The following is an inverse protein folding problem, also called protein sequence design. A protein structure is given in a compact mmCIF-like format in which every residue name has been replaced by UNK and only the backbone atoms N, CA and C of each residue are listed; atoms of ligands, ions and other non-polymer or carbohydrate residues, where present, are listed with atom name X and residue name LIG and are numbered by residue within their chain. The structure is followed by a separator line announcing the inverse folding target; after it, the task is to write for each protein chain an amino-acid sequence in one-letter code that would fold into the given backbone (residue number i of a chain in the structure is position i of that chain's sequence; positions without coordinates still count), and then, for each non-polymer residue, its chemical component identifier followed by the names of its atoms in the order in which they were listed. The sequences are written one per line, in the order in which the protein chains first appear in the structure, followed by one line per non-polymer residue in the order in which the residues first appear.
data_IF_803866089780
#
_entry.id   IF_803866089780
#
_cell.length_a   1.000
_cell.length_b   1.000
_cell.length_c   1.000
_cell.angle_alpha   90.00
_cell.angle_beta   90.00
_cell.angle_gamma   90.00
#
_symmetry.space_group_name_H-M   'P 1'
#
loop_
_entity.id
_entity.type
_entity.pdbx_description
1 polymer ?
#
# COMPACT_ATOMS: atom_id res chain seq x y z
N UNK A 1 27.70 64.34 22.43
CA UNK A 1 26.40 63.82 22.76
C UNK A 1 26.23 62.60 21.90
N UNK A 2 26.19 61.26 22.64
CA UNK A 2 25.99 60.10 22.12
C UNK A 2 24.68 59.49 22.22
N UNK A 3 24.05 58.88 21.03
CA UNK A 3 22.76 58.59 21.42
C UNK A 3 22.94 57.16 21.94
N UNK A 4 21.40 56.65 22.34
CA UNK A 4 21.59 55.70 23.41
C UNK A 4 21.46 54.58 22.74
N UNK A 5 22.18 53.29 23.37
CA UNK A 5 22.31 51.87 23.11
C UNK A 5 20.92 51.29 23.60
N UNK A 6 19.91 51.21 22.42
CA UNK A 6 18.58 50.25 22.50
C UNK A 6 18.74 48.98 22.16
N UNK A 7 19.19 47.83 23.13
CA UNK A 7 19.08 46.43 22.59
C UNK A 7 17.47 46.09 22.97
N UNK A 8 17.05 45.49 21.99
CA UNK A 8 15.58 44.61 21.98
C UNK A 8 16.20 42.79 22.25
N UNK A 9 15.72 42.93 23.53
CA UNK A 9 15.64 41.30 23.93
C UNK A 9 14.58 40.69 23.44
N UNK A 10 14.28 40.05 22.44
CA UNK A 10 13.32 39.08 22.14
C UNK A 10 13.83 38.15 23.27
N UNK A 11 12.68 37.79 23.93
CA UNK A 11 12.35 36.25 24.39
C UNK A 11 11.19 35.64 23.72
N UNK A 12 11.42 34.15 23.13
CA UNK A 12 10.08 33.38 22.56
C UNK A 12 9.47 32.76 23.89
N UNK A 13 8.04 33.03 24.24
CA UNK A 13 7.77 32.43 25.04
C UNK A 13 7.05 31.33 24.66
N UNK A 14 7.12 29.70 25.04
CA UNK A 14 6.33 28.63 24.55
C UNK A 14 5.22 28.87 24.05
N UNK A 15 5.28 29.02 22.49
CA UNK A 15 3.88 28.70 21.87
C UNK A 15 3.16 27.26 22.17
N UNK A 16 2.40 27.38 22.74
CA UNK A 16 1.30 26.11 23.31
C UNK A 16 0.71 26.10 21.97
N UNK A 17 0.70 24.88 20.68
CA UNK A 17 -0.30 25.15 19.75
C UNK A 17 -1.25 24.03 20.50
N UNK A 18 -2.86 25.13 20.70
CA UNK A 18 -3.58 24.35 20.91
C UNK A 18 -3.77 24.05 19.30
N UNK A 19 -3.82 22.58 19.21
CA UNK A 19 -5.00 21.42 18.74
C UNK A 19 -6.24 21.98 18.50
N UNK A 20 -6.98 22.93 17.92
CA UNK A 20 -8.10 23.13 17.81
C UNK A 20 -8.92 22.03 16.80
N UNK A 21 -9.24 20.71 17.72
CA UNK A 21 -9.38 19.73 17.21
C UNK A 21 -11.14 20.38 16.97
N UNK A 22 -11.21 21.19 15.55
CA UNK A 22 -12.55 21.18 14.93
C UNK A 22 -13.36 19.35 14.72
N UNK A 23 -14.62 19.78 15.24
CA UNK A 23 -15.53 18.10 14.90
C UNK A 23 -15.38 17.97 13.60
N UNK A 24 -15.42 17.07 13.00
CA UNK A 24 -15.81 16.95 11.60
C UNK A 24 -16.71 17.40 11.35
N UNK A 25 -17.09 18.22 10.14
CA UNK A 25 -18.34 18.32 9.71
C UNK A 25 -19.14 16.83 9.70
N UNK A 26 -21.00 16.97 10.48
CA UNK A 26 -21.40 15.68 10.38
C UNK A 26 -21.87 15.96 8.96
N UNK A 27 -21.36 14.86 8.56
CA UNK A 27 -21.73 14.60 6.73
C UNK A 27 -22.74 14.17 6.94
N UNK A 28 -23.65 14.53 5.58
CA UNK A 28 -25.40 14.13 5.68
C UNK A 28 -25.34 13.21 4.57
N UNK A 29 -25.22 12.05 5.58
CA UNK A 29 -25.64 10.48 5.22
C UNK A 29 -26.55 10.75 4.53
N UNK A 30 -26.88 10.49 2.84
CA UNK A 30 -28.10 9.69 2.81
C UNK A 30 -28.24 8.39 3.34
N UNK A 31 -29.60 7.74 2.97
CA UNK A 31 -30.22 6.35 4.02
C UNK A 31 -29.60 5.48 3.02
N UNK A 32 -28.99 5.32 2.17
CA UNK A 32 -28.25 4.74 1.08
C UNK A 32 -26.24 4.41 1.14
N UNK A 33 -25.91 5.14 1.72
CA UNK A 33 -24.58 5.33 2.43
C UNK A 33 -24.19 4.78 3.29
N UNK A 34 -22.92 3.29 2.91
CA UNK A 34 -23.03 2.70 3.77
C UNK A 34 -20.78 2.64 3.93
N UNK A 35 -21.19 2.68 5.68
CA UNK A 35 -19.55 3.15 6.16
C UNK A 35 -18.59 1.27 6.21
N UNK A 36 -17.61 1.63 5.94
CA UNK A 36 -16.74 0.21 5.84
C UNK A 36 -15.18 0.59 6.38
N UNK A 37 -14.90 -0.14 6.79
CA UNK A 37 -13.80 0.35 7.26
C UNK A 37 -12.48 -0.92 6.18
N UNK A 38 -11.53 -0.14 5.70
CA UNK A 38 -10.13 -1.22 5.45
C UNK A 38 -9.09 -1.26 6.09
N UNK A 39 -8.44 -2.35 6.47
CA UNK A 39 -7.39 -2.58 6.91
C UNK A 39 -6.56 -3.24 6.27
N UNK A 40 -5.28 -3.02 6.44
CA UNK A 40 -4.02 -3.34 5.53
C UNK A 40 -2.96 -3.85 6.13
N UNK A 41 -1.95 -4.63 6.39
CA UNK A 41 -0.77 -4.94 6.72
C UNK A 41 0.11 -5.16 5.58
N UNK A 42 1.43 -4.82 5.07
CA UNK A 42 1.63 -5.06 3.88
C UNK A 42 3.07 -6.12 4.07
N UNK A 43 4.24 -6.41 3.03
CA UNK A 43 4.38 -7.22 3.27
C UNK A 43 6.26 -6.94 3.85
N UNK A 44 6.36 -5.25 4.17
CA UNK A 44 7.15 -4.30 4.59
C UNK A 44 7.08 -4.97 6.41
N UNK A 45 5.73 -5.15 6.70
CA UNK A 45 5.57 -5.26 8.12
C UNK A 45 5.98 -3.94 9.25
N UNK A 46 5.61 -3.19 8.49
CA UNK A 46 6.15 -1.69 9.59
C UNK A 46 4.78 -1.63 10.49
N UNK A 47 3.99 -1.37 10.19
CA UNK A 47 2.21 -1.53 10.33
C UNK A 47 1.05 -1.85 9.83
N UNK A 48 0.37 -1.40 10.59
CA UNK A 48 -1.28 -1.66 10.31
C UNK A 48 -2.01 -0.62 9.75
N UNK A 49 -2.05 -0.18 8.25
CA UNK A 49 -2.85 1.28 7.51
C UNK A 49 -4.18 0.61 7.41
N UNK A 50 -4.84 1.54 8.24
CA UNK A 50 -6.24 1.73 8.17
C UNK A 50 -7.30 3.23 7.62
N UNK A 51 -8.72 2.71 6.88
CA UNK A 51 -9.67 3.63 6.77
C UNK A 51 -11.02 3.69 6.67
N UNK A 52 -11.32 4.48 7.03
CA UNK A 52 -12.86 4.35 7.29
C UNK A 52 -13.49 5.71 6.28
N UNK A 53 -14.68 4.68 5.07
CA UNK A 53 -15.07 5.00 3.92
C UNK A 53 -16.23 4.87 3.71
N UNK A 54 -17.04 5.85 3.42
CA UNK A 54 -18.34 6.55 3.05
C UNK A 54 -18.46 6.05 1.47
N UNK A 55 -19.10 4.80 1.46
CA UNK A 55 -19.77 4.40 -0.08
C UNK A 55 -20.96 4.67 -0.54
N UNK A 56 -21.15 5.04 -1.70
CA UNK A 56 -22.69 5.22 -1.85
C UNK A 56 -22.73 4.11 -2.82
N UNK A 57 -24.32 4.44 -3.16
CA UNK A 57 -25.17 2.90 -3.41
C UNK A 57 -24.71 2.17 -4.71
N UNK A 58 -23.58 2.56 -5.76
CA UNK A 58 -23.06 1.99 -6.64
C UNK A 58 -21.44 1.46 -6.40
N UNK A 59 -21.17 2.15 -4.72
CA UNK A 59 -19.98 1.68 -3.83
C UNK A 59 -18.99 2.56 -4.60
N UNK A 60 -19.07 3.67 -4.94
CA UNK A 60 -17.79 4.93 -5.58
C UNK A 60 -17.84 5.83 -3.95
N UNK A 61 -16.80 5.71 -4.09
CA UNK A 61 -16.45 6.54 -2.80
C UNK A 61 -16.28 7.93 -2.56
N UNK A 62 -17.61 7.97 -1.70
CA UNK A 62 -17.87 9.42 -1.32
C UNK A 62 -16.95 10.28 -0.68
N UNK A 63 -16.59 9.21 0.22
CA UNK A 63 -15.83 10.53 1.13
C UNK A 63 -15.02 9.30 1.92
N UNK A 64 -13.51 9.51 2.32
CA UNK A 64 -12.61 9.13 3.33
C UNK A 64 -12.66 10.36 4.71
N UNK A 65 -13.61 9.00 5.77
CA UNK A 65 -13.58 9.91 7.18
C UNK A 65 -12.66 10.25 7.41
N UNK A 66 -11.33 8.99 7.48
CA UNK A 66 -10.53 9.24 8.75
C UNK A 66 -9.21 8.25 8.19
N UNK A 67 -7.85 8.50 8.59
CA UNK A 67 -7.44 7.06 8.05
C UNK A 67 -6.33 7.27 9.53
N UNK A 68 -5.91 5.83 9.52
CA UNK A 68 -5.06 5.81 11.10
C UNK A 68 -3.67 4.81 11.07
N UNK A 69 -3.01 4.38 11.28
CA UNK A 69 -1.78 3.88 10.87
C UNK A 69 -1.17 3.28 12.68
N UNK A 70 -1.31 2.10 12.45
CA UNK A 70 -0.52 1.38 13.86
C UNK A 70 1.07 0.57 13.62
N UNK A 71 2.05 1.11 14.17
CA UNK A 71 2.88 0.47 13.76
C UNK A 71 2.93 -1.09 14.49
N UNK A 72 3.83 -2.18 13.53
CA UNK A 72 4.34 -3.15 14.21
C UNK A 72 4.77 -3.04 14.87
N UNK A 73 4.96 -3.70 16.34
CA UNK A 73 5.96 -4.28 17.56
C UNK A 73 6.57 -5.20 17.05
N UNK A 74 8.09 -5.49 17.04
CA UNK A 74 8.83 -5.60 17.17
C UNK A 74 8.75 -7.77 17.32
N UNK A 75 8.76 -7.87 18.41
CA UNK A 75 8.01 -8.90 18.80
C UNK A 75 7.18 -9.51 17.58
N UNK A 76 6.05 -9.32 17.31
CA UNK A 76 4.74 -9.47 16.58
C UNK A 76 5.76 -9.77 15.10
N UNK A 77 6.22 -8.82 14.62
CA UNK A 77 6.87 -8.79 13.16
C UNK A 77 8.70 -9.68 13.06
N UNK A 78 8.83 -10.32 14.15
CA UNK A 78 9.90 -11.45 14.36
C UNK A 78 9.59 -12.70 13.83
N UNK A 79 8.12 -12.78 15.00
CA UNK A 79 6.73 -14.17 14.66
C UNK A 79 6.74 -14.05 13.48
N UNK A 80 6.22 -13.25 12.24
CA UNK A 80 5.26 -12.96 11.51
C UNK A 80 6.73 -13.78 10.19
N UNK A 81 8.34 -13.30 10.61
CA UNK A 81 9.20 -13.02 9.67
C UNK A 81 9.53 -14.54 9.39
N UNK A 82 9.57 -15.20 10.94
CA UNK A 82 9.76 -16.40 11.50
C UNK A 82 8.87 -17.12 10.51
N UNK A 83 7.36 -17.21 10.31
CA UNK A 83 6.47 -17.83 9.64
C UNK A 83 6.62 -17.75 8.45
N UNK A 84 7.34 -16.93 6.86
CA UNK A 84 8.15 -16.96 6.25
C UNK A 84 8.50 -18.09 5.67
N UNK A 85 9.35 -18.67 6.55
CA UNK A 85 10.09 -20.34 6.63
C UNK A 85 9.37 -21.01 7.34
N UNK A 86 9.63 -22.67 6.66
CA UNK A 86 9.44 -23.52 7.45
C UNK A 86 10.30 -23.50 8.87
N UNK A 87 9.26 -24.25 9.96
CA UNK A 87 10.24 -24.44 10.91
C UNK A 87 9.48 -25.60 11.89
N UNK A 88 9.63 -25.88 12.69
CA UNK A 88 9.08 -26.81 14.00
C UNK A 88 8.10 -26.11 14.81
N UNK A 89 6.69 -26.44 15.01
CA UNK A 89 5.74 -26.03 15.56
C UNK A 89 4.88 -24.57 14.97
N UNK A 90 5.11 -24.79 13.73
CA UNK A 90 4.57 -23.60 13.11
C UNK A 90 2.83 -23.47 12.79
N UNK A 91 2.07 -24.29 13.28
CA UNK A 91 0.77 -24.07 13.92
C UNK A 91 0.64 -23.12 15.22
N UNK A 92 0.87 -23.54 15.88
CA UNK A 92 0.46 -22.89 17.24
C UNK A 92 1.21 -21.82 17.00
N UNK A 93 2.70 -21.28 16.75
CA UNK A 93 3.30 -19.99 16.24
C UNK A 93 2.14 -18.68 15.49
N UNK A 94 1.72 -19.97 14.66
CA UNK A 94 0.62 -18.94 13.39
C UNK A 94 -0.57 -18.74 14.17
N UNK A 95 -1.07 -19.54 14.57
CA UNK A 95 -2.60 -18.67 15.54
C UNK A 95 -1.94 -18.45 16.78
N UNK A 96 -1.22 -17.84 17.30
CA UNK A 96 -0.67 -17.23 18.32
C UNK A 96 -0.11 -15.72 17.77
N UNK A 97 0.36 -15.50 16.58
CA UNK A 97 0.58 -14.39 15.79
C UNK A 97 -0.61 -13.45 15.24
N UNK A 98 -1.47 -14.61 14.98
CA UNK A 98 -3.05 -14.02 13.95
C UNK A 98 -3.87 -13.65 15.24
N UNK A 99 -3.48 -14.01 16.79
CA UNK A 99 -4.29 -13.50 17.59
C UNK A 99 -3.69 -12.28 17.99
N UNK A 100 -2.12 -11.98 18.49
CA UNK A 100 -1.76 -10.99 18.46
C UNK A 100 -1.77 -9.56 17.20
N UNK A 101 -1.82 -10.11 16.12
CA UNK A 101 -2.26 -9.39 14.63
C UNK A 101 -3.74 -8.68 14.69
N UNK A 102 -4.64 -9.61 15.02
CA UNK A 102 -5.82 -8.96 15.38
C UNK A 102 -6.23 -8.23 16.54
N UNK A 103 -5.37 -8.30 17.29
CA UNK A 103 -5.08 -6.91 18.66
C UNK A 103 -4.45 -5.88 18.26
N UNK A 104 -3.50 -5.99 17.13
CA UNK A 104 -2.70 -4.46 16.56
C UNK A 104 -4.23 -4.23 15.95
N UNK A 105 -5.02 -4.48 14.57
CA UNK A 105 -5.93 -4.19 13.58
C UNK A 105 -6.97 -3.66 14.53
N UNK A 106 -7.49 -4.76 16.01
CA UNK A 106 -8.22 -3.78 16.75
C UNK A 106 -8.13 -2.55 17.09
N UNK A 107 -6.72 -2.00 17.60
CA UNK A 107 -6.34 -1.07 18.14
C UNK A 107 -6.49 0.13 17.05
N UNK A 108 -5.99 -0.28 15.49
CA UNK A 108 -6.01 0.29 14.54
C UNK A 108 -7.88 0.69 14.79
N UNK A 109 -8.75 0.10 14.38
CA UNK A 109 -9.97 0.62 14.28
C UNK A 109 -10.68 1.32 15.67
N UNK A 110 -10.10 0.72 16.57
CA UNK A 110 -10.47 2.27 17.74
C UNK A 110 -10.09 3.41 17.52
N UNK A 111 -8.77 3.49 17.14
CA UNK A 111 -8.37 4.88 16.48
C UNK A 111 -9.05 5.99 15.49
N UNK A 112 -9.29 4.17 14.17
CA UNK A 112 -10.67 5.00 13.48
C UNK A 112 -11.69 5.62 13.64
N UNK A 113 -12.62 4.77 14.64
CA UNK A 113 -13.94 5.44 15.43
C UNK A 113 -13.48 6.17 16.37
N UNK A 114 -12.58 6.66 17.16
CA UNK A 114 -12.60 7.67 18.08
C UNK A 114 -11.86 9.09 16.95
N UNK A 115 -10.97 9.00 16.28
CA UNK A 115 -10.93 9.88 15.20
C UNK A 115 -12.11 10.70 14.26
N UNK A 116 -13.19 9.82 14.17
CA UNK A 116 -14.18 9.75 13.11
C UNK A 116 -15.79 10.26 13.96
N UNK A 117 -15.62 10.13 15.08
CA UNK A 117 -16.39 9.59 15.93
C UNK A 117 -17.94 9.13 15.87
N UNK A 118 -17.60 7.81 14.78
CA UNK A 118 -18.13 6.90 14.53
C UNK A 118 -18.53 6.08 15.32
N UNK A 119 -19.78 5.35 15.31
CA UNK A 119 -19.83 4.49 16.34
C UNK A 119 -19.38 2.96 15.51
N UNK A 120 -19.32 1.89 16.27
CA UNK A 120 -19.30 0.70 15.74
C UNK A 120 -20.33 -0.15 14.92
N UNK A 121 -21.62 0.98 15.69
CA UNK A 121 -22.93 0.28 14.72
C UNK A 121 -23.12 0.61 13.46
N UNK A 122 -22.34 1.59 13.28
CA UNK A 122 -22.62 2.62 11.84
C UNK A 122 -21.76 2.05 10.62
N UNK A 123 -20.74 1.23 11.61
CA UNK A 123 -19.47 0.67 9.85
C UNK A 123 -20.08 -1.13 9.64
N UNK A 124 -21.17 -0.92 8.82
CA UNK A 124 -21.15 -2.22 8.25
C UNK A 124 -20.30 -3.91 7.99
N UNK A 125 -18.84 -3.11 7.87
CA UNK A 125 -18.18 -4.34 7.75
C UNK A 125 -16.63 -3.77 8.17
N UNK A 126 -15.87 -4.39 8.18
CA UNK A 126 -14.18 -4.10 8.38
C UNK A 126 -13.23 -5.10 6.80
N UNK A 127 -13.25 -4.82 6.17
CA UNK A 127 -12.30 -5.44 5.24
C UNK A 127 -10.60 -5.69 5.62
N UNK A 128 -10.41 -6.82 6.23
CA UNK A 128 -9.49 -7.22 6.51
C UNK A 128 -8.08 -8.13 5.70
N UNK A 129 -7.34 -7.31 5.62
CA UNK A 129 -6.11 -8.50 4.53
C UNK A 129 -5.60 -9.40 5.76
N UNK A 130 -5.25 -8.97 6.41
CA UNK A 130 -4.59 -9.93 7.25
C UNK A 130 -2.85 -10.15 6.99
N UNK A 131 -1.58 -10.44 7.68
CA UNK A 131 -0.33 -10.45 6.91
C UNK A 131 0.03 -11.89 6.33
N UNK A 132 0.64 -11.79 5.53
CA UNK A 132 0.61 -12.86 4.27
C UNK A 132 2.20 -13.81 4.86
N UNK A 133 1.99 -14.74 4.94
CA UNK A 133 3.24 -15.63 5.54
C UNK A 133 3.55 -16.52 4.20
N UNK A 134 2.54 -17.13 3.39
CA UNK A 134 2.76 -18.14 2.41
C UNK A 134 2.23 -18.06 1.53
N UNK A 135 2.50 -17.61 0.23
CA UNK A 135 1.90 -17.50 -1.08
C UNK A 135 2.37 -18.45 -1.84
N UNK A 136 1.52 -19.10 -2.74
CA UNK A 136 1.81 -20.75 -3.21
C UNK A 136 1.10 -20.96 -4.59
N UNK A 137 -0.05 -20.08 -5.02
CA UNK A 137 -0.80 -20.32 -6.07
C UNK A 137 -0.42 -21.56 -7.06
N UNK A 138 0.75 -22.00 -7.32
CA UNK A 138 1.23 -22.50 -7.90
C UNK A 138 0.42 -24.02 -7.08
N UNK A 139 0.59 -24.08 -6.05
CA UNK A 139 0.19 -25.36 -5.06
C UNK A 139 -1.20 -25.43 -4.86
N UNK A 140 -1.61 -24.41 -5.49
CA UNK A 140 -3.36 -23.82 -5.00
C UNK A 140 -3.63 -23.49 -3.64
N UNK A 141 -2.41 -22.81 -3.10
CA UNK A 141 -2.81 -21.67 -1.39
C UNK A 141 -2.38 -20.87 -1.29
N UNK A 142 -3.09 -19.91 -0.53
CA UNK A 142 -2.42 -18.56 0.00
C UNK A 142 -2.83 -18.31 1.30
N UNK A 143 -2.10 -18.08 2.57
CA UNK A 143 -2.06 -17.76 3.78
C UNK A 143 -1.85 -16.66 4.17
N UNK A 144 -2.85 -15.75 4.39
CA UNK A 144 -2.97 -14.19 5.37
C UNK A 144 -3.21 -14.73 6.80
N UNK A 145 -2.33 -14.23 7.60
CA UNK A 145 -2.57 -15.14 8.96
C UNK A 145 -3.64 -13.31 9.85
N UNK A 146 -4.70 -14.33 10.19
CA UNK A 146 -5.56 -12.90 11.43
C UNK A 146 -6.45 -13.79 11.99
N UNK A 147 -6.48 -13.84 13.34
CA UNK A 147 -7.70 -14.15 13.99
C UNK A 147 -9.22 -13.13 13.88
N UNK A 148 -9.89 -13.70 12.62
CA UNK A 148 -10.86 -13.07 12.22
C UNK A 148 -11.68 -13.09 13.19
N UNK A 149 -12.53 -13.94 13.82
CA UNK A 149 -13.31 -14.13 15.05
C UNK A 149 -12.81 -13.19 16.18
N UNK A 150 -12.09 -12.80 16.05
CA UNK A 150 -11.33 -12.55 17.51
C UNK A 150 -11.23 -11.13 17.14
N UNK A 151 -11.11 -10.39 16.03
CA UNK A 151 -11.39 -9.28 15.37
C UNK A 151 -12.76 -8.55 15.61
N UNK A 152 -13.58 -9.26 15.12
CA UNK A 152 -15.34 -9.31 15.10
C UNK A 152 -15.62 -8.96 16.53
N UNK A 153 -15.04 -10.05 17.82
CA UNK A 153 -15.35 -10.01 18.95
C UNK A 153 -14.85 -8.53 19.75
N UNK A 154 -13.95 -7.95 19.24
CA UNK A 154 -12.59 -7.21 20.21
C UNK A 154 -13.32 -5.87 19.49
N UNK A 155 -13.71 -5.80 18.22
CA UNK A 155 -14.49 -4.14 18.01
C UNK A 155 -15.86 -4.21 17.99
N UNK A 156 -16.74 -5.24 17.86
CA UNK A 156 -17.99 -5.65 17.80
C UNK A 156 -18.64 -5.31 15.91
N UNK A 157 -17.79 -5.10 15.44
CA UNK A 157 -18.47 -4.76 13.71
C UNK A 157 -17.37 -6.60 13.05
N UNK A 158 -18.46 -7.18 11.77
CA UNK A 158 -18.83 -7.93 11.10
C UNK A 158 -17.51 -7.91 10.27
N UNK A 159 -16.33 -8.54 9.86
CA UNK A 159 -14.90 -8.94 9.42
C UNK A 159 -15.15 -9.67 8.28
N UNK A 160 -14.74 -8.97 7.21
CA UNK A 160 -14.62 -10.28 5.94
C UNK A 160 -13.23 -10.03 5.85
N UNK A 161 -12.34 -11.45 6.04
CA UNK A 161 -10.91 -11.92 5.75
C UNK A 161 -10.74 -12.94 4.97
N UNK A 162 -9.60 -13.25 4.81
CA UNK A 162 -9.37 -14.58 3.26
C UNK A 162 -9.84 -13.69 2.04
N UNK A 163 -9.27 -12.95 1.75
CA UNK A 163 -9.65 -11.78 0.40
C UNK A 163 -9.04 -12.70 -0.36
N UNK A 164 -8.17 -13.70 -0.51
CA UNK A 164 -7.57 -14.24 -1.60
C UNK A 164 -7.61 -15.94 -2.23
N UNK A 165 -8.44 -16.43 -1.37
CA UNK A 165 -8.26 -17.95 -1.11
C UNK A 165 -9.38 -18.53 -2.20
N UNK A 166 -9.84 -17.67 -2.29
CA UNK A 166 -11.29 -17.90 -3.52
C UNK A 166 -10.90 -17.95 -5.04
N UNK A 167 -10.00 -16.87 -4.98
CA UNK A 167 -9.33 -16.69 -6.72
C UNK A 167 -8.29 -17.69 -6.74
N UNK A 168 -7.19 -18.20 -5.81
CA UNK A 168 -6.56 -19.20 -5.94
C UNK A 168 -7.42 -20.34 -6.03
N UNK A 169 -8.42 -21.01 -5.20
CA UNK A 169 -8.99 -22.19 -6.18
C UNK A 169 -9.92 -22.30 -6.70
N UNK A 170 -10.52 -20.79 -7.69
CA UNK A 170 -10.63 -20.17 -8.92
C UNK A 170 -9.43 -20.75 -10.03
N UNK A 171 -8.42 -21.22 -9.95
CA UNK A 171 -7.24 -21.46 -10.49
C UNK A 171 -6.84 -19.72 -10.52
N UNK A 172 -6.84 -18.91 -10.39
CA UNK A 172 -6.14 -17.45 -10.25
C UNK A 172 -5.00 -17.43 -9.15
N UNK A 173 -4.27 -16.63 -9.10
CA UNK A 173 -3.09 -16.02 -8.53
C UNK A 173 -3.53 -15.71 -7.37
N UNK A 174 -4.49 -14.84 -6.86
CA UNK A 174 -4.73 -14.23 -5.59
C UNK A 174 -4.35 -13.17 -5.58
N UNK A 175 -3.07 -12.90 -6.26
CA UNK A 175 -2.57 -11.56 -6.06
C UNK A 175 -2.11 -10.76 -7.83
N UNK A 176 -2.28 -9.70 -8.48
CA UNK A 176 -2.96 -8.38 -7.70
C UNK A 176 -4.36 -8.49 -7.36
N UNK A 177 -4.98 -8.01 -6.25
CA UNK A 177 -6.86 -7.47 -6.35
C UNK A 177 -6.94 -6.00 -6.49
N UNK A 178 -6.41 -5.45 -6.05
CA UNK A 178 -6.11 -3.88 -6.37
C UNK A 178 -6.56 -3.15 -7.80
N UNK A 179 -6.26 -4.06 -8.75
CA UNK A 179 -6.33 -3.35 -10.11
C UNK A 179 -8.35 -3.37 -9.94
N UNK A 180 -8.90 -4.29 -9.71
CA UNK A 180 -9.79 -4.73 -9.86
C UNK A 180 -10.77 -3.23 -9.10
N UNK A 181 -10.20 -3.05 -7.72
CA UNK A 181 -10.61 -2.00 -7.11
C UNK A 181 -10.16 -0.45 -8.08
N UNK A 182 -9.03 -0.22 -8.49
CA UNK A 182 -8.59 0.59 -9.42
C UNK A 182 -9.37 1.01 -10.15
N UNK A 183 -10.07 -0.07 -11.06
CA UNK A 183 -11.10 0.43 -12.31
C UNK A 183 -12.27 0.76 -11.81
N UNK A 184 -12.54 -0.05 -10.42
CA UNK A 184 -13.60 0.25 -10.18
C UNK A 184 -14.40 2.15 -9.45
N UNK A 185 -12.69 2.28 -8.57
CA UNK A 185 -13.13 3.96 -7.84
C UNK A 185 -12.79 4.65 -8.75
N UNK A 186 -11.71 4.42 -10.24
CA UNK A 186 -11.15 5.90 -11.18
C UNK A 186 -12.22 5.85 -12.72
N UNK A 187 -13.23 4.48 -12.47
CA UNK A 187 -13.70 4.74 -13.78
C UNK A 187 -14.32 5.62 -14.23
N UNK A 188 -14.47 7.45 -14.00
CA UNK A 188 -14.80 8.97 -14.34
C UNK A 188 -13.11 8.96 -15.32
N UNK A 189 -12.27 8.10 -14.83
CA UNK A 189 -11.32 8.76 -15.49
C UNK A 189 -11.03 7.98 -17.04
N UNK A 190 -10.82 9.08 -18.33
CA UNK A 190 -10.89 8.46 -19.85
C UNK A 190 -9.30 7.99 -20.32
N UNK A 191 -9.27 7.73 -21.13
CA UNK A 191 -8.37 7.24 -22.00
C UNK A 191 -7.86 6.22 -21.39
N UNK A 192 -5.82 5.71 -21.36
CA UNK A 192 -5.52 5.20 -21.24
C UNK A 192 -4.52 5.75 -19.95
N UNK A 193 -4.53 4.92 -18.51
CA UNK A 193 -3.85 5.64 -17.61
C UNK A 193 -3.35 4.41 -16.26
N UNK A 194 -2.21 5.14 -15.49
CA UNK A 194 -1.53 3.85 -14.70
C UNK A 194 -1.73 4.40 -13.30
N UNK A 195 -1.93 3.54 -12.40
CA UNK A 195 -2.78 3.56 -10.72
C UNK A 195 -0.98 3.16 -10.58
N UNK A 196 0.35 3.51 -10.10
CA UNK A 196 1.39 2.88 -9.38
C UNK A 196 1.91 3.10 -7.86
N UNK A 197 1.38 2.02 -7.36
CA UNK A 197 1.66 1.67 -5.75
C UNK A 197 3.25 1.33 -5.75
N UNK A 198 3.72 2.60 -5.30
CA UNK A 198 5.29 2.54 -4.79
C UNK A 198 5.01 2.29 -3.15
N UNK A 199 5.02 0.87 -3.00
CA UNK A 199 5.60 0.33 -1.60
C UNK A 199 7.29 -0.44 -1.84
N UNK A 200 7.07 -1.51 -1.56
CA UNK A 200 8.48 -2.38 -1.39
C UNK A 200 8.77 -2.73 -2.54
N UNK A 201 7.90 -3.10 -2.93
CA UNK A 201 7.76 -3.79 -5.12
C UNK A 201 7.17 -2.09 -5.72
N UNK A 202 7.36 -2.40 -6.71
CA UNK A 202 6.72 -0.99 -7.62
C UNK A 202 5.50 -1.68 -8.34
N UNK A 203 4.52 -2.08 -7.98
CA UNK A 203 2.99 -2.53 -8.65
C UNK A 203 2.37 -1.42 -9.55
N UNK A 204 2.24 -1.73 -10.83
CA UNK A 204 1.56 -0.67 -12.31
C UNK A 204 0.36 -1.15 -12.32
N UNK A 205 -0.86 -0.98 -12.26
CA UNK A 205 -2.45 -1.02 -12.42
C UNK A 205 -2.24 -0.05 -13.72
N UNK A 206 -2.77 -0.99 -15.22
CA UNK A 206 -2.95 -0.12 -16.35
C UNK A 206 -4.49 -0.59 -16.58
N UNK A 207 -4.86 0.88 -16.96
CA UNK A 207 -7.00 1.00 -17.17
C UNK A 207 -6.73 1.74 -18.60
N UNK A 208 -7.35 1.07 -19.57
CA UNK A 208 -7.73 1.42 -20.84
C UNK A 208 -8.96 1.63 -21.24
N UNK A 209 -9.51 2.70 -21.00
CA UNK A 209 -11.27 3.22 -21.39
C UNK A 209 -11.55 3.23 -22.86
N UNK A 210 -10.69 3.20 -23.29
CA UNK A 210 -10.94 3.75 -24.77
C UNK A 210 -11.93 2.64 -25.93
N UNK A 211 -11.77 1.58 -24.84
CA UNK A 211 -12.93 0.08 -25.53
C UNK A 211 -14.25 0.61 -24.75
N UNK A 212 -15.26 0.15 -25.04
CA UNK A 212 -16.20 0.02 -24.31
C UNK A 212 -16.84 -0.88 -22.91
N UNK A 213 -15.52 -1.98 -22.93
CA UNK A 213 -15.79 -2.21 -21.99
C UNK A 213 -14.12 -2.55 -21.73
N UNK A 214 -13.48 -1.65 -20.69
CA UNK A 214 -12.33 -1.36 -19.90
C UNK A 214 -11.13 -2.56 -19.74
N UNK A 215 -10.43 -2.29 -19.85
CA UNK A 215 -9.51 -3.29 -19.92
C UNK A 215 -8.48 -3.02 -18.93
N UNK A 216 -8.44 -3.75 -17.55
CA UNK A 216 -7.38 -3.79 -16.66
C UNK A 216 -6.14 -4.59 -16.54
N UNK A 217 -5.39 -4.34 -16.02
CA UNK A 217 -3.93 -5.47 -16.44
C UNK A 217 -3.14 -4.60 -14.73
N UNK A 218 -2.61 -5.79 -14.39
CA UNK A 218 -1.48 -5.01 -13.40
C UNK A 218 -0.57 -6.35 -13.00
N UNK A 219 0.62 -5.57 -12.46
CA UNK A 219 2.06 -6.18 -12.59
C UNK A 219 3.24 -5.67 -11.81
N UNK A 220 4.10 -6.30 -11.75
CA UNK A 220 4.99 -5.06 -11.07
C UNK A 220 6.32 -4.90 -11.75
N UNK A 221 6.87 -3.66 -11.70
CA UNK A 221 7.93 -3.12 -12.48
C UNK A 221 8.98 -3.37 -12.30
N UNK A 222 9.45 -3.47 -10.73
CA UNK A 222 10.51 -3.73 -10.11
C UNK A 222 10.86 -2.77 -9.23
N UNK A 223 11.94 -3.12 -8.17
CA UNK A 223 12.14 -2.56 -6.66
C UNK A 223 11.60 -1.06 -6.60
N UNK A 224 10.68 -1.17 -5.54
CA UNK A 224 10.67 0.60 -4.73
C UNK A 224 11.24 0.82 -4.41
N UNK A 225 10.56 1.06 -2.61
CA UNK A 225 11.35 1.26 -1.92
C UNK A 225 12.32 -0.08 -0.82
N UNK A 226 12.53 -1.08 -1.33
CA UNK A 226 12.93 -2.10 -0.59
C UNK A 226 14.67 -2.04 -0.48
N UNK A 227 14.87 -1.68 -1.78
CA UNK A 227 16.27 -1.40 -1.26
C UNK A 227 16.76 -0.04 -1.19
N UNK A 228 16.13 0.84 -1.05
CA UNK A 228 16.05 2.40 -0.70
C UNK A 228 16.24 2.22 1.22
N UNK A 229 14.86 1.65 1.40
CA UNK A 229 15.02 1.56 2.65
C UNK A 229 16.29 0.62 3.61
N UNK A 230 15.82 -0.44 2.95
CA UNK A 230 17.49 -1.09 3.36
C UNK A 230 18.67 -0.48 3.37
N UNK A 231 19.37 0.23 2.06
CA UNK A 231 20.35 1.00 2.28
C UNK A 231 20.12 2.19 3.35
N UNK A 232 19.48 2.86 3.55
CA UNK A 232 19.78 3.49 4.50
C UNK A 232 19.47 3.11 5.77
N UNK A 233 18.71 1.60 6.16
CA UNK A 233 18.93 1.17 7.66
C UNK A 233 20.14 0.50 7.54
N UNK A 234 20.96 0.22 6.88
CA UNK A 234 22.35 -0.32 6.70
C UNK A 234 23.42 0.73 7.23
N UNK A 235 23.16 2.24 6.36
CA UNK A 235 23.96 3.10 6.63
C UNK A 235 24.11 4.24 7.87
N UNK A 236 22.25 3.82 7.95
CA UNK A 236 21.73 5.56 9.10
C UNK A 236 21.29 5.28 10.04
N UNK A 237 20.57 4.08 10.17
CA UNK A 237 19.52 3.03 10.45
C UNK A 237 18.26 3.74 10.84
N UNK A 238 17.99 4.31 9.66
CA UNK A 238 16.76 5.29 9.50
C UNK A 238 15.69 3.69 8.94
N UNK A 239 14.39 4.00 9.04
CA UNK A 239 13.71 3.03 8.24
C UNK A 239 13.67 3.30 6.94
N UNK A 240 13.48 5.21 6.38
CA UNK A 240 13.65 5.07 4.58
C UNK A 240 13.98 6.41 4.86
N UNK A 241 14.44 6.67 3.65
CA UNK A 241 14.93 8.50 3.17
C UNK A 241 13.70 9.72 2.87
N UNK A 242 13.58 9.71 4.29
CA UNK A 242 12.69 11.26 4.54
C UNK A 242 13.05 12.43 3.16
N UNK A 243 11.64 11.98 2.64
CA UNK A 243 11.37 12.98 1.08
C UNK A 243 12.90 13.05 0.44
N UNK A 244 13.82 11.67 0.28
CA UNK A 244 14.60 11.25 -0.86
C UNK A 244 15.66 12.62 -0.63
N UNK A 245 16.23 13.29 0.42
CA UNK A 245 17.01 13.80 1.03
C UNK A 245 18.12 13.64 1.30
N UNK A 246 18.34 11.84 1.73
CA UNK A 246 19.83 11.35 1.30
C UNK A 246 20.06 11.01 0.12
N UNK A 247 19.23 10.55 -0.95
CA UNK A 247 19.81 10.27 -2.25
C UNK A 247 20.05 11.99 -2.64
N UNK A 248 19.34 12.51 -2.82
CA UNK A 248 19.39 14.08 -3.01
C UNK A 248 20.74 14.52 -3.26
N UNK A 249 21.78 14.11 -1.33
CA UNK A 249 22.69 14.26 -1.68
C UNK A 249 23.86 13.94 -2.40
N UNK A 250 23.47 12.59 -2.99
CA UNK A 250 24.38 11.70 -4.27
C UNK A 250 24.43 12.08 -5.07
N UNK A 251 25.19 11.10 -5.99
CA UNK A 251 24.93 10.95 -7.13
C UNK A 251 24.73 10.13 -7.82
N UNK A 252 23.96 9.73 -9.29
CA UNK A 252 23.35 8.32 -10.08
C UNK A 252 24.83 8.34 -10.20
N UNK A 253 25.16 7.24 -9.98
CA UNK A 253 26.45 6.05 -10.34
C UNK A 253 25.98 5.44 -11.81
N UNK A 254 26.50 6.36 -13.00
CA UNK A 254 25.88 5.74 -14.55
C UNK A 254 26.00 3.99 -14.69
N UNK A 255 27.66 3.67 -14.60
CA UNK A 255 27.65 2.23 -14.91
C UNK A 255 27.00 1.48 -13.85
N UNK A 256 26.58 1.63 -13.01
CA UNK A 256 26.05 0.95 -11.54
C UNK A 256 24.61 0.86 -12.20
N UNK A 257 23.82 1.98 -12.47
CA UNK A 257 22.55 1.95 -12.82
C UNK A 257 22.15 1.09 -14.36
N UNK A 258 23.32 0.92 -15.17
CA UNK A 258 23.28 0.23 -16.49
C UNK A 258 23.15 -1.33 -15.84
N UNK A 259 23.97 -1.63 -14.87
CA UNK A 259 24.49 -2.80 -14.73
C UNK A 259 23.41 -3.01 -13.75
N UNK A 260 22.53 -2.72 -13.16
CA UNK A 260 21.16 -3.14 -12.46
C UNK A 260 20.18 -2.95 -13.11
N UNK A 261 19.75 -2.43 -14.06
CA UNK A 261 18.99 -2.03 -15.06
C UNK A 261 18.82 -3.01 -16.12
N UNK A 262 20.53 -4.09 -16.14
CA UNK A 262 20.56 -5.37 -17.02
C UNK A 262 19.64 -6.45 -16.19
N UNK A 263 19.54 -6.34 -15.45
CA UNK A 263 18.81 -7.53 -14.40
C UNK A 263 17.61 -8.16 -15.35
N UNK A 264 17.64 -9.55 -16.10
CA UNK A 264 16.87 -9.86 -16.93
C UNK A 264 14.76 -9.75 -16.39
N UNK A 265 14.63 -9.57 -15.10
CA UNK A 265 13.21 -8.72 -14.64
C UNK A 265 12.64 -7.89 -15.99
N UNK A 266 13.20 -7.16 -15.84
CA UNK A 266 13.08 -5.78 -16.07
C UNK A 266 12.38 -6.16 -17.83
N UNK A 267 13.55 -6.53 -18.20
CA UNK A 267 12.88 -7.19 -19.98
C UNK A 267 11.61 -8.16 -20.04
N UNK A 268 11.09 -8.91 -18.90
CA UNK A 268 9.90 -9.41 -19.15
C UNK A 268 8.62 -8.80 -19.43
N UNK A 269 7.95 -9.39 -20.69
CA UNK A 269 7.06 -8.96 -20.55
C UNK A 269 5.87 -8.73 -19.47
N UNK A 270 4.82 -8.05 -19.55
CA UNK A 270 3.63 -7.75 -18.58
C UNK A 270 2.82 -8.48 -19.39
N UNK A 271 1.95 -10.06 -18.15
CA UNK A 271 1.84 -9.82 -16.81
C UNK A 271 3.34 -10.47 -16.36
N UNK A 272 3.68 -9.57 -15.14
CA UNK A 272 4.87 -10.36 -14.38
C UNK A 272 4.61 -9.82 -13.03
N UNK A 273 5.65 -10.59 -12.15
CA UNK A 273 5.88 -10.26 -10.18
C UNK A 273 7.48 -10.92 -10.09
N UNK A 274 7.44 -9.75 -9.00
CA UNK A 274 8.94 -9.78 -8.36
C UNK A 274 8.46 -9.59 -6.90
N UNK A 275 9.42 -9.94 -5.75
CA UNK A 275 9.54 -9.82 -4.80
C UNK A 275 11.16 -9.72 -4.32
N UNK A 276 10.81 -9.30 -2.51
CA UNK A 276 12.22 -9.47 -2.17
C UNK A 276 13.38 -11.11 -1.91
N UNK A 277 12.88 -11.81 -2.97
CA UNK A 277 13.49 -12.57 -3.18
C UNK A 277 14.72 -12.67 -4.02
N UNK A 278 14.08 -11.37 -5.07
CA UNK A 278 15.17 -10.96 -6.31
C UNK A 278 15.80 -9.81 -5.44
N UNK A 279 14.85 -8.56 -5.37
CA UNK A 279 15.83 -7.54 -5.61
C UNK A 279 15.67 -7.22 -3.52
N UNK A 280 16.75 -7.49 -3.51
CA UNK A 280 17.34 -7.28 -1.63
C UNK A 280 18.51 -7.03 -1.53
N UNK A 281 19.03 -6.53 -0.33
CA UNK A 281 20.78 -6.17 -0.51
C UNK A 281 21.63 -7.07 -0.76
N UNK A 282 21.41 -8.35 -0.83
CA UNK A 282 22.56 -9.48 -0.86
C UNK A 282 22.56 -9.28 -2.79
N UNK A 283 21.54 -9.04 -3.19
CA UNK A 283 21.64 -8.89 -4.82
C UNK A 283 22.48 -8.12 -4.53
N UNK A 284 22.18 -6.05 -4.36
CA UNK A 284 22.76 -5.49 -4.74
C UNK A 284 23.98 -5.16 -4.12
N UNK A 285 24.85 -5.99 -3.36
CA UNK A 285 26.43 -6.43 -2.68
C UNK A 285 26.79 -6.70 -4.17
N UNK A 286 25.63 -7.45 -4.79
CA UNK A 286 27.22 -8.29 -6.10
C UNK A 286 26.96 -7.68 -6.93
N UNK A 287 26.43 -6.32 -7.17
CA UNK A 287 26.16 -5.72 -8.21
C UNK A 287 27.24 -4.56 -7.93
N UNK A 288 27.68 -3.82 -6.70
CA UNK A 288 28.43 -3.74 -6.08
C UNK A 288 30.15 -4.03 -5.47
N UNK A 289 30.04 -5.39 -6.15
CA UNK A 289 31.88 -5.44 -5.74
C UNK A 289 32.16 -5.10 -7.10
N UNK A 290 32.26 -4.43 -8.43
CA UNK A 290 32.20 -3.91 -9.35
C UNK A 290 32.38 -1.99 -9.20
N UNK A 291 31.99 -1.67 -7.63
CA UNK A 291 32.41 -0.20 -7.70
C UNK A 291 32.39 -0.13 -6.02
N UNK A 292 33.44 -0.44 -5.63
CA UNK A 292 34.53 -0.84 -4.16
C UNK A 292 34.41 0.55 -3.21
N UNK A 293 34.43 1.53 -4.05
CA UNK A 293 35.11 2.79 -3.86
C UNK A 293 33.58 3.73 -4.14
N UNK A 294 32.38 3.53 -3.93
CA UNK A 294 30.81 3.91 -4.34
C UNK A 294 30.95 4.82 -3.00
N UNK A 295 30.14 5.97 -2.66
CA UNK A 295 29.60 6.52 -2.19
C UNK A 295 28.37 6.31 -1.36
N UNK A 296 28.13 5.95 -0.05
CA UNK A 296 26.96 5.29 0.40
C UNK A 296 25.56 6.20 -0.25
N UNK A 297 25.84 7.45 0.00
CA UNK A 297 24.96 8.61 -0.72
C UNK A 297 25.10 8.02 -2.25
N UNK A 298 26.11 8.17 -2.77
CA UNK A 298 25.59 7.93 -4.52
C UNK A 298 25.00 6.63 -4.61
N UNK A 299 25.62 5.58 -4.29
CA UNK A 299 24.41 4.20 -3.86
C UNK A 299 22.96 4.53 -3.74
N UNK A 300 22.59 5.38 -2.82
CA UNK A 300 21.01 5.79 -2.74
C UNK A 300 20.60 6.44 -4.15
N UNK A 301 21.55 7.38 -4.43
CA UNK A 301 21.00 8.11 -5.71
C UNK A 301 20.62 7.32 -6.42
N UNK A 302 21.45 6.26 -7.04
CA UNK A 302 21.32 5.11 -8.04
C UNK A 302 20.30 4.11 -7.50
N UNK A 303 20.15 3.69 -6.46
CA UNK A 303 18.83 2.88 -6.28
C UNK A 303 17.32 4.02 -6.53
N UNK A 304 17.46 5.14 -6.27
CA UNK A 304 16.48 6.22 -6.48
C UNK A 304 16.37 6.22 -7.98
N UNK A 305 17.15 6.30 -8.95
CA UNK A 305 17.08 6.52 -10.32
C UNK A 305 16.55 4.98 -11.13
N UNK A 306 16.91 4.17 -10.03
CA UNK A 306 16.70 2.22 -11.05
C UNK A 306 15.14 2.26 -10.32
N UNK A 307 14.88 2.90 -9.31
CA UNK A 307 13.61 3.22 -9.36
C UNK A 307 12.83 4.01 -10.46
N UNK A 308 13.07 4.90 -10.81
CA UNK A 308 12.21 5.78 -11.13
C UNK A 308 12.25 5.14 -12.75
N UNK A 309 13.72 4.44 -13.21
CA UNK A 309 13.84 4.30 -14.83
C UNK A 309 13.31 2.86 -14.86
N UNK A 310 12.98 1.69 -14.06
CA UNK A 310 12.61 0.85 -14.63
C UNK A 310 10.65 0.95 -14.17
N UNK A 311 10.32 1.83 -13.90
CA UNK A 311 9.13 1.90 -13.44
C UNK A 311 8.86 2.74 -15.22
N UNK A 312 9.76 3.97 -15.23
CA UNK A 312 9.38 4.40 -16.71
C UNK A 312 9.16 3.81 -17.50
N UNK A 313 10.17 2.83 -17.59
CA UNK A 313 10.01 1.87 -19.12
C UNK A 313 8.92 1.30 -18.60
N UNK A 314 8.50 0.58 -17.80
CA UNK A 314 6.96 -0.05 -17.65
C UNK A 314 5.87 0.71 -18.54
N UNK A 315 5.73 2.47 -18.04
CA UNK A 315 4.91 3.30 -18.26
C UNK A 315 5.05 3.84 -19.84
N UNK A 316 6.07 3.85 -20.35
CA UNK A 316 6.38 3.99 -21.71
C UNK A 316 5.62 2.83 -22.75
N UNK A 317 6.16 1.53 -22.26
CA UNK A 317 5.66 0.23 -22.74
C UNK A 317 4.37 0.04 -22.85
N UNK A 318 3.12 0.27 -21.64
CA UNK A 318 1.69 0.99 -22.03
C UNK A 318 1.49 1.99 -22.26
N UNK A 319 1.94 3.03 -23.50
CA UNK A 319 1.74 4.23 -23.90
C UNK A 319 0.91 5.21 -22.93
N UNK A 320 0.94 5.07 -21.68
CA UNK A 320 -0.24 5.72 -20.64
C UNK A 320 0.10 7.25 -20.82
N UNK A 321 -0.66 8.00 -20.89
CA UNK A 321 -1.21 9.35 -20.87
C UNK A 321 -1.14 10.08 -19.71
N UNK A 322 -1.35 9.15 -18.13
CA UNK A 322 -1.34 9.67 -17.04
C UNK A 322 -0.67 8.44 -16.08
N UNK A 323 0.29 8.69 -14.49
CA UNK A 323 0.21 8.13 -14.12
C UNK A 323 -0.05 8.87 -12.58
N UNK A 324 -0.69 8.10 -11.61
CA UNK A 324 -1.55 8.10 -10.40
C UNK A 324 -0.42 7.36 -9.28
N UNK A 325 0.55 7.99 -8.66
CA UNK A 325 1.04 7.57 -7.92
C UNK A 325 0.53 7.04 -5.99
N UNK A 326 0.64 6.40 -5.56
CA UNK A 326 0.07 5.89 -4.21
C UNK A 326 1.43 4.90 -3.93
N UNK A 327 0.88 4.45 -2.07
CA UNK A 327 1.92 3.90 -1.51
C UNK A 327 2.40 4.72 -1.34
N UNK A 328 4.01 4.26 0.29
CA UNK A 328 4.27 4.98 0.66
C UNK A 328 5.61 6.10 0.10
N UNK A 329 5.83 5.20 -0.95
CA UNK A 329 7.01 6.32 -2.27
C UNK A 329 6.43 7.12 -2.64
N UNK A 330 5.14 7.38 -2.85
CA UNK A 330 4.44 8.75 -3.18
C UNK A 330 4.74 10.24 -2.51
N UNK A 331 4.91 9.71 -1.44
CA UNK A 331 5.34 10.71 -0.78
C UNK A 331 6.79 11.11 -0.64
N UNK A 332 7.57 10.39 -1.21
CA UNK A 332 9.19 10.60 -1.47
C UNK A 332 8.61 11.75 -2.70
N UNK A 333 9.01 12.94 -2.84
CA UNK A 333 9.02 14.01 -3.93
C UNK A 333 10.25 13.53 -4.26
N UNK A 334 11.20 13.44 -3.83
CA UNK A 334 12.55 12.94 -5.10
C UNK A 334 12.19 11.89 -6.12
N UNK A 335 11.46 11.25 -5.87
CA UNK A 335 11.02 9.71 -6.21
C UNK A 335 10.18 9.80 -7.32
N UNK A 336 9.15 10.60 -6.91
CA UNK A 336 7.81 11.36 -8.21
C UNK A 336 8.53 12.34 -9.01
N UNK A 337 9.20 13.03 -8.62
CA UNK A 337 9.84 13.89 -9.52
C UNK A 337 11.14 13.35 -10.29
N UNK A 338 12.00 12.29 -10.29
CA UNK A 338 12.62 11.55 -10.49
C UNK A 338 12.02 10.63 -11.81
N UNK A 339 10.75 9.75 -11.29
CA UNK A 339 9.75 9.31 -12.28
C UNK A 339 9.30 10.23 -13.47
N UNK A 340 9.17 11.40 -13.21
CA UNK A 340 8.56 12.55 -14.33
C UNK A 340 9.36 12.67 -14.53
N UNK A 341 10.71 13.15 -14.63
CA UNK A 341 11.73 13.03 -15.39
C UNK A 341 11.60 11.83 -16.27
N UNK A 342 11.88 10.99 -15.96
CA UNK A 342 12.33 9.49 -16.34
C UNK A 342 10.73 9.31 -18.06
N UNK A 343 9.77 9.45 -17.29
CA UNK A 343 8.79 9.32 -18.18
C UNK A 343 8.80 10.39 -19.59
N UNK A 344 9.11 11.58 -19.45
CA UNK A 344 8.98 12.89 -20.12
C UNK A 344 8.00 13.51 -20.04
N UNK A 345 7.62 14.51 -20.76
CA UNK A 345 6.47 15.57 -20.39
C UNK A 345 5.31 14.89 -21.05
N UNK A 346 5.25 13.63 -21.83
CA UNK A 346 4.29 13.16 -22.78
C UNK A 346 2.88 12.69 -21.57
N UNK A 347 3.67 12.42 -20.28
CA UNK A 347 3.01 11.32 -19.08
C UNK A 347 2.79 12.04 -18.30
N UNK A 348 1.55 12.52 -17.80
CA UNK A 348 1.26 13.34 -16.68
C UNK A 348 1.56 12.30 -15.42
N UNK A 349 2.65 12.56 -14.81
CA UNK A 349 2.97 11.80 -13.23
C UNK A 349 1.85 12.77 -12.08
N UNK A 350 1.26 12.25 -11.15
CA UNK A 350 0.41 13.28 -10.38
C UNK A 350 0.29 11.70 -8.83
N UNK A 351 0.33 12.64 -7.83
CA UNK A 351 -0.65 11.77 -6.52
C UNK A 351 -2.13 11.32 -6.94
N UNK A 352 -2.80 9.84 -5.86
CA UNK A 352 -4.04 10.28 -6.06
C UNK A 352 -4.99 10.66 -5.52
N UNK A 353 -3.44 11.87 -4.47
CA UNK A 353 -4.57 12.94 -4.16
C UNK A 353 -5.62 13.91 -4.94
N UNK A 354 -4.74 14.15 -6.43
CA UNK A 354 -5.14 14.56 -7.14
C UNK A 354 -7.17 13.76 -7.46
N UNK A 355 -7.05 12.79 -7.05
CA UNK A 355 -8.12 11.55 -7.31
C UNK A 355 -9.10 11.62 -5.92
N UNK A 356 -8.54 12.53 -5.24
CA UNK A 356 -9.35 12.38 -4.00
C UNK A 356 -9.22 11.51 -2.51
N UNK A 357 -8.05 10.51 -3.10
CA UNK A 357 -7.43 9.56 -2.33
C UNK A 357 -5.88 9.68 -1.88
N UNK A 358 -5.76 9.79 -0.54
CA UNK A 358 -4.30 9.94 -0.16
C UNK A 358 -3.68 8.81 -0.36
N UNK A 359 -2.50 8.72 -0.70
CA UNK A 359 -1.33 7.75 -1.55
C UNK A 359 -1.59 6.56 -0.43
N UNK A 360 -1.68 6.62 0.92
CA UNK A 360 -1.06 5.87 1.92
C UNK A 360 -2.59 4.66 1.80
N UNK A 361 -3.90 5.27 1.89
CA UNK A 361 -4.99 5.28 2.11
C UNK A 361 -5.57 4.23 0.88
N UNK A 362 -5.03 4.15 -0.65
CA UNK A 362 -5.52 3.41 -1.28
C UNK A 362 -5.87 2.38 -1.57
N UNK A 363 -4.03 1.44 -0.66
CA UNK A 363 -4.66 -0.01 -0.65
C UNK A 363 -5.45 -0.45 0.46
N UNK A 364 -5.56 0.20 1.67
CA UNK A 364 -6.73 -0.16 2.25
C UNK A 364 -8.19 0.47 2.35
N UNK A 365 -8.46 1.35 1.61
CA UNK A 365 -9.50 2.17 0.46
C UNK A 365 -9.95 0.49 -0.33
N UNK A 366 -9.11 -0.03 -0.98
CA UNK A 366 -9.15 -1.33 -1.39
C UNK A 366 -9.83 -2.69 -0.98
N UNK A 367 -9.17 -3.01 0.16
CA UNK A 367 -9.93 -3.89 1.14
C UNK A 367 -11.51 -3.53 2.04
N UNK A 368 -11.99 -2.19 2.17
CA UNK A 368 -12.72 -1.66 2.66
C UNK A 368 -13.76 -1.96 1.22
N UNK A 369 -13.46 -1.69 0.38
CA UNK A 369 -14.00 -1.61 -0.87
C UNK A 369 -14.65 -3.82 -1.15
N UNK A 370 -13.71 -4.16 -0.91
CA UNK A 370 -13.44 -5.67 -1.15
C UNK A 370 -14.85 -6.16 -0.25
N UNK A 371 -14.53 -5.70 1.06
CA UNK A 371 -15.34 -5.96 2.11
C UNK A 371 -17.36 -5.87 1.85
N UNK A 372 -16.68 -4.36 1.43
CA UNK A 372 -18.46 -4.05 0.87
C UNK A 372 -19.34 -5.01 -0.79
N UNK A 373 -18.25 -5.17 -1.37
CA UNK A 373 -18.35 -6.18 -2.21
C UNK A 373 -18.69 -7.18 -1.37
N UNK A 374 -17.92 -7.96 -0.86
CA UNK A 374 -18.19 -9.24 0.14
C UNK A 374 -19.86 -9.07 0.57
N UNK A 375 -20.09 -8.01 1.37
CA UNK A 375 -21.53 -7.98 1.95
C UNK A 375 -22.64 -7.70 1.00
N UNK A 376 -22.65 -7.43 -0.50
CA UNK A 376 -23.58 -7.39 -1.58
C UNK A 376 -23.20 -8.64 -2.53
N UNK A 377 -22.44 -9.00 -1.74
CA UNK A 377 -22.16 -10.83 -2.53
C UNK A 377 -22.25 -10.82 -4.52
N UNK A 378 -21.00 -9.72 -4.51
CA UNK A 378 -20.96 -8.90 -5.88
C UNK A 378 -19.59 -9.68 -5.75
N UNK A 379 -19.71 -10.70 -7.62
CA UNK A 379 -18.25 -11.34 -8.32
C UNK A 379 -17.03 -10.09 -8.25
N UNK A 380 -16.17 -9.71 -8.16
CA UNK A 380 -14.51 -9.56 -8.61
C UNK A 380 -14.31 -9.94 -9.96
N UNK A 381 -14.11 -9.16 -11.01
CA UNK A 381 -13.89 -9.48 -12.15
C UNK A 381 -12.64 -9.61 -12.44
N UNK A 382 -11.83 -11.02 -11.96
CA UNK A 382 -10.04 -11.52 -11.43
C UNK A 382 -9.77 -12.28 -12.73
N UNK A 383 -10.62 -12.43 -13.80
CA UNK A 383 -10.20 -13.57 -14.69
C UNK A 383 -9.25 -12.85 -15.48
N UNK A 384 -9.30 -11.40 -15.57
CA UNK A 384 -7.80 -11.32 -16.81
C UNK A 384 -7.21 -9.81 -15.88
N UNK A 385 -7.21 -10.57 -14.61
CA UNK A 385 -6.01 -9.95 -13.82
C UNK A 385 -4.96 -10.60 -13.30
N UNK A 386 -6.21 -11.57 -12.18
CA UNK A 386 -5.33 -12.72 -11.62
C UNK A 386 -5.12 -14.58 -12.74
N UNK A 387 -5.91 -13.79 -13.77
CA UNK A 387 -5.95 -15.48 -14.31
C UNK A 387 -7.02 -16.63 -13.80
N UNK A 388 -7.70 -16.09 -13.19
CA UNK A 388 -8.67 -17.09 -12.57
C UNK A 388 -9.71 -17.68 -13.73
N UNK A 389 -10.35 -19.01 -13.52
CA UNK A 389 -11.10 -18.93 -14.52
C UNK A 389 -12.90 -18.37 -14.74
N UNK A 390 -12.98 -18.30 -13.59
CA UNK A 390 -14.35 -16.96 -13.23
C UNK A 390 -14.20 -16.28 -12.17
N UNK A 391 -14.81 -15.22 -12.17
CA UNK A 391 -15.08 -14.06 -11.21
C UNK A 391 -15.81 -14.66 -9.79
N UNK A 392 -15.12 -14.41 -8.78
CA UNK A 392 -15.08 -14.94 -7.52
C UNK A 392 -16.17 -13.83 -6.68
N UNK A 393 -16.73 -13.98 -5.72
CA UNK A 393 -17.13 -13.17 -4.59
C UNK A 393 -16.22 -13.57 -3.58
N UNK A 394 -15.20 -12.70 -3.26
CA UNK A 394 -14.22 -13.21 -1.85
C UNK A 394 -14.40 -12.42 -0.69
N UNK A 395 -13.82 -13.63 0.31
CA UNK A 395 -13.73 -13.37 1.67
C UNK A 395 -14.93 -14.19 2.18
N UNK A 396 -14.15 -15.02 3.47
CA UNK A 396 -15.03 -14.87 4.41
C UNK A 396 -15.43 -14.17 5.60
N UNK A 397 -16.85 -14.41 5.68
CA UNK A 397 -17.72 -13.46 6.90
C UNK A 397 -17.53 -13.63 8.11
N UNK A 398 -17.33 -13.06 9.24
CA UNK A 398 -17.09 -13.25 10.27
C UNK A 398 -17.81 -12.40 11.37
N UNK A 399 -19.33 -12.67 11.64
CA UNK A 399 -19.95 -12.04 12.43
C UNK A 399 -19.19 -11.67 13.33
N UNK A 400 -20.04 -9.87 13.77
CA UNK A 400 -19.50 -9.59 15.36
C UNK A 400 -20.70 -10.59 16.18
N UNK A 401 -20.66 -10.76 17.75
CA UNK A 401 -21.59 -10.95 18.32
C UNK A 401 -23.12 -9.89 18.07
N UNK A 402 -23.66 -10.54 18.10
CA UNK A 402 -25.09 -10.11 18.65
C UNK A 402 -25.57 -9.14 19.69
N UNK A 403 -25.09 -7.94 20.25
CA UNK A 403 -25.11 -7.09 20.74
C UNK A 403 -26.89 -7.17 20.81
N UNK A 404 -27.37 -7.90 22.20
CA UNK A 404 -28.90 -7.97 22.32
C UNK A 404 -29.40 -6.00 21.92
N UNK A 405 -30.45 -6.13 21.72
CA UNK A 405 -30.79 -4.70 20.82
C UNK A 405 -31.71 -3.82 21.77
#
# INVERSE_FOLDING_TARGET
MRPPDGRFSFHPGPMQHEVLTRPAPQADFTHTDEIHAGLMSGTSMDGVDGVLIVFDDQGRIRQTLTSAFVPMPEPLRRQLTALQHPASDELAAAARAGQHLADLYAECVQKLLQQSGISPRQVRALGAHGQTVRHVPAEGYTLQLLDAPRLAEATGIDVIADLRSADVAAGGQGAPLMPAFHAHVFAGLQGRYGILNLGGIANLTVIDTQQPTPTVIGFDTGPANTLLDGWIEAHHGHRYDHHGQWAASGRTIPALLERLLSEPYFARPAPKSTGRDLFNLSWLKQHLQAHPDAAAADVQATLLALTAESTAQAIRAQNLSAVYLCGGGAENAGLAQAIQQAVGPETLVQSTHALGIAPQAVEASGFAWLARQRVHETPIPLTRITGSRHDSILGAWHKAPSRQR
#
